data_IF_221372467912
#
_entry.id   IF_221372467912
#
_cell.length_a   1.000
_cell.length_b   1.000
_cell.length_c   1.000
_cell.angle_alpha   90.00
_cell.angle_beta   90.00
_cell.angle_gamma   90.00
#
_symmetry.space_group_name_H-M   'P 1'
#
loop_
_entity.id
_entity.type
_entity.pdbx_description
1 polymer ?
#
# COMPACT_ATOMS: atom_id res chain seq x y z
N UNK A 1 -5.60 -6.04 -4.03
CA UNK A 1 -6.66 -4.88 -4.93
C UNK A 1 -6.97 -3.82 -3.81
N UNK A 2 -6.39 -2.75 -4.60
CA UNK A 2 -7.29 -1.70 -3.62
C UNK A 2 -8.78 -1.66 -4.07
N UNK A 3 -9.38 -1.12 -3.03
CA UNK A 3 -10.54 -1.23 -3.18
C UNK A 3 -10.78 0.27 -3.07
N UNK A 4 -10.24 1.16 -2.12
CA UNK A 4 -10.57 2.33 -1.84
C UNK A 4 -9.50 3.34 -1.64
N UNK A 5 -9.75 4.35 -2.38
CA UNK A 5 -8.63 5.44 -2.19
C UNK A 5 -9.57 7.02 -1.71
N UNK A 6 -8.87 7.15 -0.14
CA UNK A 6 -9.77 8.13 -0.02
C UNK A 6 -8.34 9.43 0.54
N UNK A 7 -8.95 10.61 1.01
CA UNK A 7 -7.53 11.79 0.99
C UNK A 7 -6.74 11.36 2.51
N UNK A 8 -7.31 10.10 3.52
CA UNK A 8 -6.23 9.71 4.51
C UNK A 8 -5.40 8.67 4.09
N UNK A 9 -5.91 7.72 2.98
CA UNK A 9 -4.90 6.66 3.00
C UNK A 9 -5.25 6.07 1.64
N UNK A 10 -4.99 4.65 1.81
CA UNK A 10 -5.50 3.58 0.54
C UNK A 10 -5.96 1.94 1.35
N UNK A 11 -7.01 1.59 0.70
CA UNK A 11 -7.56 0.64 1.18
C UNK A 11 -7.46 -1.00 0.54
N UNK A 12 -6.76 -1.89 1.03
CA UNK A 12 -6.25 -3.19 0.14
C UNK A 12 -7.19 -4.06 0.56
N UNK A 13 -7.85 -5.02 0.16
CA UNK A 13 -8.25 -5.97 0.13
C UNK A 13 -7.32 -7.38 -0.28
N UNK A 14 -7.24 -7.98 1.12
CA UNK A 14 -6.22 -9.21 0.95
C UNK A 14 -6.91 -10.08 1.30
N UNK A 15 -7.14 -11.04 0.65
CA UNK A 15 -7.89 -12.44 1.07
C UNK A 15 -9.39 -11.82 1.26
N UNK A 16 -10.17 -12.04 2.67
CA UNK A 16 -11.35 -11.64 3.29
C UNK A 16 -11.00 -10.56 4.06
N UNK A 17 -10.41 -10.04 3.71
CA UNK A 17 -9.63 -8.83 4.79
C UNK A 17 -9.03 -7.42 4.08
N UNK A 18 -9.67 -6.52 4.81
CA UNK A 18 -9.64 -4.98 4.19
C UNK A 18 -8.36 -4.06 4.80
N UNK A 19 -7.46 -3.82 4.30
CA UNK A 19 -6.48 -3.20 5.36
C UNK A 19 -6.18 -1.88 5.31
N UNK A 20 -6.09 -0.63 5.85
CA UNK A 20 -5.59 1.08 5.45
C UNK A 20 -4.61 0.94 5.89
N UNK A 21 -3.74 1.71 4.64
CA UNK A 21 -2.81 1.70 4.39
C UNK A 21 -2.50 3.51 4.44
N UNK A 22 -2.61 4.25 6.03
CA UNK A 22 -2.09 5.82 6.02
C UNK A 22 -1.30 6.68 4.73
N UNK A 23 -1.60 7.77 4.60
CA UNK A 23 -0.14 8.60 3.97
C UNK A 23 0.87 8.30 4.93
N UNK A 24 0.73 8.74 6.28
CA UNK A 24 1.45 9.59 7.02
C UNK A 24 2.51 7.77 7.23
N UNK A 25 2.53 6.93 7.15
CA UNK A 25 2.91 5.61 6.92
C UNK A 25 3.21 4.95 5.70
N UNK A 26 2.46 5.39 4.55
CA UNK A 26 2.83 5.15 3.26
C UNK A 26 3.09 6.78 2.27
N UNK A 27 3.87 7.06 2.55
CA UNK A 27 3.75 8.45 1.68
C UNK A 27 3.63 8.41 0.14
N UNK A 28 3.96 7.17 -0.23
CA UNK A 28 4.16 6.93 -1.87
C UNK A 28 3.17 7.04 -2.22
N UNK A 29 1.87 7.05 -2.01
CA UNK A 29 0.41 6.98 -2.78
C UNK A 29 -0.35 8.21 -2.59
N UNK A 30 -0.14 9.29 -1.48
CA UNK A 30 -0.62 10.77 -1.64
C UNK A 30 -0.69 11.29 -2.48
N UNK A 31 0.05 11.46 -3.46
CA UNK A 31 -0.16 12.26 -4.74
C UNK A 31 0.22 11.44 -5.84
N UNK A 32 0.00 10.28 -6.07
CA UNK A 32 0.21 9.64 -6.81
C UNK A 32 -1.26 9.06 -7.86
N UNK A 33 -1.08 9.35 -9.34
CA UNK A 33 -2.86 9.34 -9.86
C UNK A 33 -3.24 7.95 -9.46
N UNK A 34 -4.48 7.76 -9.40
CA UNK A 34 -5.45 6.67 -9.22
C UNK A 34 -5.08 5.60 -9.75
N UNK A 35 -5.14 5.38 -11.30
CA UNK A 35 -4.28 4.37 -12.15
C UNK A 35 -3.48 3.70 -11.58
N UNK A 36 -2.33 4.64 -11.20
CA UNK A 36 -1.10 3.83 -10.53
C UNK A 36 -0.83 3.60 -9.34
N UNK A 37 -1.80 4.10 -8.77
CA UNK A 37 -2.40 3.07 -7.23
C UNK A 37 -3.29 2.26 -7.09
N UNK A 38 -3.83 1.98 -7.92
CA UNK A 38 -5.05 0.69 -8.36
C UNK A 38 -4.05 -0.76 -9.06
N UNK A 39 -2.98 -0.18 -9.70
CA UNK A 39 -2.28 -1.07 -10.32
C UNK A 39 -1.02 -1.97 -9.42
N UNK A 40 -1.54 -2.83 -8.46
CA UNK A 40 -1.01 -3.64 -7.45
C UNK A 40 -1.38 -4.89 -8.10
N UNK A 41 0.34 -5.53 -7.70
CA UNK A 41 0.67 -7.11 -7.74
C UNK A 41 1.12 -7.78 -6.71
N UNK A 42 0.37 -9.36 -6.60
CA UNK A 42 1.15 -9.50 -5.42
C UNK A 42 2.10 -11.05 -6.29
N UNK A 43 3.29 -10.39 -6.45
CA UNK A 43 4.05 -11.60 -6.98
C UNK A 43 4.55 -12.90 -6.36
N UNK A 44 4.07 -12.79 -4.46
CA UNK A 44 4.26 -14.15 -4.05
C UNK A 44 3.22 -13.78 -2.81
N UNK A 45 3.18 -14.80 -2.12
CA UNK A 45 2.01 -14.72 -0.98
C UNK A 45 2.40 -13.56 0.08
N UNK A 46 1.64 -12.38 0.17
CA UNK A 46 2.05 -11.11 1.07
C UNK A 46 3.19 -10.21 0.53
N UNK A 47 3.35 -10.34 -0.51
CA UNK A 47 4.20 -9.48 -0.92
C UNK A 47 3.31 -8.44 -2.09
N UNK A 48 3.24 -6.96 -2.01
CA UNK A 48 2.39 -6.25 -2.52
C UNK A 48 3.50 -5.19 -3.36
N UNK A 49 3.05 -5.06 -5.01
CA UNK A 49 4.30 -4.54 -5.67
C UNK A 49 3.61 -3.46 -6.26
N UNK A 50 4.06 -2.24 -6.59
CA UNK A 50 2.82 -1.42 -7.50
C UNK A 50 4.05 -0.70 -8.55
N UNK A 51 3.46 -1.15 -9.39
CA UNK A 51 5.31 -1.18 -10.56
C UNK A 51 5.21 0.18 -11.03
N UNK A 52 4.29 0.80 -11.09
CA UNK A 52 4.35 2.34 -11.61
C UNK A 52 4.52 3.28 -10.90
N UNK A 53 5.08 2.64 -9.51
CA UNK A 53 5.47 3.15 -8.49
C UNK A 53 6.88 3.25 -7.86
N UNK A 54 7.30 1.81 -8.17
CA UNK A 54 8.24 1.11 -7.54
C UNK A 54 8.35 0.81 -6.26
N UNK A 55 7.20 0.63 -5.96
CA UNK A 55 6.67 0.48 -4.35
C UNK A 55 6.34 -1.01 -4.10
N UNK A 56 7.48 -1.11 -3.30
CA UNK A 56 6.96 -2.96 -3.04
C UNK A 56 7.00 -3.07 -1.11
N UNK A 57 5.93 -3.01 -0.65
CA UNK A 57 5.14 -3.64 1.08
C UNK A 57 4.74 -5.09 0.92
N UNK A 58 5.46 -5.59 2.20
CA UNK A 58 5.18 -6.47 2.73
C UNK A 58 3.59 -6.94 3.21
N UNK A 59 2.99 -7.93 4.02
CA UNK A 59 1.52 -7.55 4.39
C UNK A 59 2.13 -7.78 6.08
N UNK A 60 3.02 -7.76 6.60
CA UNK A 60 3.78 -7.46 7.55
C UNK A 60 3.75 -6.06 8.03
N UNK A 61 4.09 -5.45 7.19
CA UNK A 61 4.55 -3.82 7.37
C UNK A 61 3.20 -3.36 7.31
N UNK A 62 2.42 -3.52 6.16
CA UNK A 62 0.92 -3.10 6.35
C UNK A 62 0.25 -3.30 7.56
N UNK A 63 0.80 -4.63 8.05
CA UNK A 63 -0.48 -4.47 9.55
C UNK A 63 0.05 -4.20 10.45
N UNK A 64 1.75 -3.98 10.92
CA UNK A 64 2.22 -3.33 11.39
C UNK A 64 3.37 -2.16 11.14
N UNK A 65 2.88 -1.08 10.94
CA UNK A 65 4.09 0.16 10.13
C UNK A 65 4.76 0.45 11.14
N UNK A 66 4.32 0.65 12.29
CA UNK A 66 5.27 1.11 13.51
C UNK A 66 6.44 0.71 13.83
N UNK A 67 6.11 -0.51 13.59
CA UNK A 67 7.29 -1.91 13.69
C UNK A 67 8.61 -1.81 12.28
N UNK A 68 8.10 -0.76 11.13
CA UNK A 68 8.95 -0.92 9.99
C UNK A 68 8.82 0.14 9.64
N UNK A 69 8.89 1.14 10.46
CA UNK A 69 8.99 2.71 9.56
C UNK A 69 9.50 3.28 8.54
N UNK A 70 8.81 3.62 7.81
CA UNK A 70 9.72 4.20 6.57
C UNK A 70 10.18 5.14 6.54
N UNK A 71 11.30 5.42 6.27
CA UNK A 71 11.87 6.82 6.51
C UNK A 71 11.88 7.95 5.22
N UNK A 72 12.01 8.53 5.20
CA UNK A 72 11.97 10.07 4.11
C UNK A 72 12.52 9.74 3.02
N UNK A 73 12.48 9.64 1.92
CA UNK A 73 13.72 9.45 1.04
C UNK A 73 13.96 11.16 1.01
#
# INVERSE_FOLDING_TARGET
>A
EVTNISGHGVWLLVGDRELFMSYDDFPWFKDAPVGKVLNVEEPSLGHFYWPDLDVDVGLETIENPEKFPLKAK
#
